data_IF_442032458605
#
_entry.id   IF_442032458605
#
_cell.length_a   1.000
_cell.length_b   1.000
_cell.length_c   1.000
_cell.angle_alpha   90.00
_cell.angle_beta   90.00
_cell.angle_gamma   90.00
#
_symmetry.space_group_name_H-M   'P 1'
#
loop_
_entity.id
_entity.type
_entity.pdbx_description
1 polymer ?
#
# COMPACT_ATOMS: atom_id res chain seq x y z
N UNK A 1 36.11 -29.64 6.41
CA UNK A 1 35.02 -30.40 6.41
C UNK A 1 33.91 -30.60 8.04
N UNK A 2 33.15 -29.69 8.11
CA UNK A 2 32.29 -29.40 9.22
C UNK A 2 31.53 -30.82 9.81
N UNK A 3 32.54 -31.59 11.13
CA UNK A 3 31.97 -32.71 11.52
C UNK A 3 30.56 -31.90 13.07
N UNK A 4 29.76 -32.35 11.89
CA UNK A 4 28.46 -32.05 12.40
C UNK A 4 28.20 -32.86 14.13
N UNK A 5 28.69 -32.46 15.04
CA UNK A 5 28.20 -33.74 16.02
C UNK A 5 26.46 -33.94 16.45
N UNK A 6 26.44 -35.20 16.69
CA UNK A 6 25.11 -34.99 17.00
C UNK A 6 24.54 -33.99 18.10
N UNK A 7 24.64 -33.39 18.43
CA UNK A 7 24.59 -32.22 19.36
C UNK A 7 24.17 -31.10 18.80
N UNK A 8 25.09 -31.19 17.67
CA UNK A 8 25.17 -29.85 17.33
C UNK A 8 24.11 -29.29 16.15
N UNK A 9 23.71 -30.59 15.54
CA UNK A 9 22.11 -30.95 14.69
C UNK A 9 20.96 -30.79 15.77
N UNK A 10 21.27 -31.38 16.24
CA UNK A 10 20.38 -30.91 17.76
C UNK A 10 19.42 -29.45 17.91
N UNK A 11 20.71 -28.86 18.41
CA UNK A 11 20.65 -27.43 18.88
C UNK A 11 20.23 -26.82 17.56
N UNK A 12 20.87 -27.49 16.54
CA UNK A 12 20.05 -26.15 14.84
C UNK A 12 18.89 -27.10 14.66
N UNK A 13 18.37 -27.56 15.02
CA UNK A 13 17.35 -28.47 14.69
C UNK A 13 16.10 -27.60 15.63
N UNK A 14 16.22 -27.59 16.74
CA UNK A 14 15.26 -26.59 18.01
C UNK A 14 15.35 -25.05 17.41
N UNK A 15 16.93 -24.64 17.14
CA UNK A 15 16.69 -23.30 16.69
C UNK A 15 16.16 -22.89 15.40
N UNK A 16 15.93 -23.75 14.42
CA UNK A 16 15.20 -23.75 13.36
C UNK A 16 14.01 -24.04 13.60
N UNK A 17 13.16 -24.48 14.30
CA UNK A 17 11.74 -25.05 15.37
C UNK A 17 11.72 -23.47 15.65
N UNK A 18 12.32 -23.12 16.84
CA UNK A 18 11.65 -21.43 17.40
C UNK A 18 11.43 -20.62 16.19
N UNK A 19 12.64 -20.10 15.44
CA UNK A 19 12.32 -19.66 14.48
C UNK A 19 11.44 -19.65 13.31
N UNK A 20 10.89 -20.71 12.94
CA UNK A 20 10.57 -21.18 12.16
C UNK A 20 8.74 -20.71 13.04
N UNK A 21 8.47 -21.31 14.23
CA UNK A 21 7.74 -20.99 15.13
C UNK A 21 7.23 -19.30 15.18
N UNK A 22 8.23 -18.25 15.47
CA UNK A 22 8.18 -16.77 16.16
C UNK A 22 7.55 -16.46 14.38
N UNK A 23 8.36 -17.14 13.14
CA UNK A 23 7.75 -16.52 12.20
C UNK A 23 6.71 -16.57 11.82
N UNK A 24 5.98 -17.84 11.60
CA UNK A 24 4.42 -17.90 11.74
C UNK A 24 3.39 -17.36 12.58
N UNK A 25 4.23 -17.38 14.40
CA UNK A 25 3.20 -16.19 14.90
C UNK A 25 3.07 -15.11 14.67
N UNK A 26 4.17 -14.39 14.22
CA UNK A 26 4.27 -12.92 13.99
C UNK A 26 3.46 -13.13 12.34
N UNK A 27 3.75 -13.83 11.34
CA UNK A 27 2.57 -13.79 10.01
C UNK A 27 1.23 -14.02 10.13
N UNK A 28 0.46 -14.43 11.29
CA UNK A 28 -0.64 -14.60 11.68
C UNK A 28 -1.21 -13.48 12.18
N UNK A 29 -0.42 -12.89 13.17
CA UNK A 29 -0.48 -11.44 14.15
C UNK A 29 -1.13 -10.20 12.74
N UNK A 30 0.26 -10.02 12.01
CA UNK A 30 0.45 -9.15 11.25
C UNK A 30 -0.98 -9.23 9.86
N UNK A 31 -1.36 -10.25 9.97
CA UNK A 31 -3.10 -10.76 9.24
C UNK A 31 -4.22 -10.67 9.80
N UNK A 32 -4.16 -10.09 11.10
CA UNK A 32 -5.04 -10.05 11.98
C UNK A 32 -5.38 -8.66 12.87
N UNK A 33 -5.15 -7.58 11.90
CA UNK A 33 -5.11 -6.07 12.18
C UNK A 33 -6.54 -5.64 10.94
N UNK A 34 -7.24 -6.45 11.99
CA UNK A 34 -8.39 -5.93 11.02
C UNK A 34 -9.32 -4.53 11.61
N UNK A 35 -9.02 -3.46 10.18
CA UNK A 35 -8.88 -2.22 10.10
C UNK A 35 -10.58 -2.04 9.88
N UNK A 36 -11.27 -1.31 10.26
CA UNK A 36 -12.40 -0.68 10.26
C UNK A 36 -12.87 -0.10 8.47
N UNK A 37 -13.22 -0.65 7.90
CA UNK A 37 -13.17 -0.04 6.14
C UNK A 37 -13.90 1.31 6.63
N UNK A 38 -14.96 0.94 7.60
CA UNK A 38 -15.41 2.80 7.77
C UNK A 38 -15.25 3.64 8.32
N UNK A 39 -13.44 3.54 8.92
CA UNK A 39 -12.38 4.58 9.30
C UNK A 39 -11.36 4.89 8.27
N UNK A 40 -11.56 4.35 6.91
CA UNK A 40 -10.59 4.06 6.24
C UNK A 40 -10.98 5.05 5.00
N UNK A 41 -10.37 5.68 4.00
CA UNK A 41 -10.08 6.93 3.36
C UNK A 41 -9.09 6.91 1.89
N UNK A 42 -9.22 6.86 0.74
CA UNK A 42 -8.47 6.86 0.36
C UNK A 42 -7.72 8.31 -0.23
N UNK A 43 -6.91 8.76 -0.26
CA UNK A 43 -6.90 10.32 -0.65
C UNK A 43 -5.72 10.70 -1.93
N UNK A 44 -6.51 10.83 -2.75
CA UNK A 44 -5.89 11.14 -3.67
C UNK A 44 -5.13 12.65 -4.25
N UNK A 45 -4.14 12.36 -4.57
CA UNK A 45 -3.39 13.57 -4.62
C UNK A 45 -3.05 13.62 -6.28
N UNK A 46 -3.23 15.08 -6.74
CA UNK A 46 -2.72 15.51 -8.14
C UNK A 46 -1.32 16.49 -7.88
N UNK A 47 0.16 16.22 -8.64
CA UNK A 47 0.70 17.27 -8.33
C UNK A 47 1.14 17.90 -6.71
N UNK A 48 1.31 17.12 -5.78
CA UNK A 48 1.42 17.07 -4.57
C UNK A 48 -0.07 17.78 -3.46
N UNK A 49 -0.97 17.97 -4.68
CA UNK A 49 -2.12 18.86 -3.93
C UNK A 49 -3.00 17.82 -3.89
N UNK A 50 -3.96 18.07 -2.27
CA UNK A 50 -5.21 16.91 -2.45
C UNK A 50 -6.58 17.43 -3.34
N UNK A 51 -6.64 16.40 -4.19
CA UNK A 51 -7.56 16.63 -5.41
C UNK A 51 -8.93 16.37 -4.93
N UNK A 52 -8.82 14.84 -4.13
CA UNK A 52 -10.05 14.37 -3.72
C UNK A 52 -9.62 13.41 -2.34
N UNK A 53 -10.74 13.15 -1.53
CA UNK A 53 -10.35 11.86 -0.61
C UNK A 53 -11.80 10.97 -0.95
N UNK A 54 -11.77 10.22 -1.07
CA UNK A 54 -13.04 9.21 -1.02
C UNK A 54 -13.18 7.92 0.16
N UNK A 55 -14.48 7.71 0.62
CA UNK A 55 -14.47 6.65 2.10
C UNK A 55 -14.30 5.45 0.94
N UNK A 56 -14.02 4.72 1.52
CA UNK A 56 -13.64 3.40 1.18
C UNK A 56 -14.79 2.45 1.50
N UNK A 57 -15.99 2.93 2.09
CA UNK A 57 -17.32 2.18 2.86
C UNK A 57 -17.95 2.83 1.80
N UNK A 58 -18.30 3.90 1.15
CA UNK A 58 -19.45 4.42 0.33
C UNK A 58 -19.58 3.70 -0.81
N UNK A 59 -19.37 2.35 -1.00
CA UNK A 59 -20.17 1.88 -2.29
C UNK A 59 -18.77 1.64 -3.61
N UNK A 60 -19.06 1.14 -4.69
CA UNK A 60 -18.37 1.20 -6.17
C UNK A 60 -18.59 2.62 -6.42
N UNK A 61 -17.47 3.25 -6.59
CA UNK A 61 -17.88 4.60 -7.87
C UNK A 61 -15.84 4.22 -8.74
N UNK A 62 -16.18 5.34 -9.10
CA UNK A 62 -14.92 5.32 -10.33
C UNK A 62 -14.62 6.54 -11.05
N UNK A 63 -14.08 6.84 -10.62
CA UNK A 63 -13.04 8.51 -10.53
C UNK A 63 -12.22 8.52 -11.63
N UNK A 64 -12.51 9.09 -12.84
CA UNK A 64 -12.16 9.91 -13.76
C UNK A 64 -11.18 11.34 -13.32
N UNK A 65 -9.42 11.10 -13.40
CA UNK A 65 -9.07 12.49 -13.32
C UNK A 65 -7.93 12.10 -14.76
N UNK A 66 -8.71 13.51 -14.94
CA UNK A 66 -8.08 14.13 -16.49
C UNK A 66 -8.02 15.67 -16.21
N UNK A 67 -6.26 14.75 -16.31
CA UNK A 67 -5.41 16.40 -15.65
C UNK A 67 -4.43 17.14 -16.83
N UNK A 68 -3.76 18.03 -16.37
CA UNK A 68 -2.58 18.43 -17.97
C UNK A 68 -1.42 17.84 -17.77
N UNK A 69 -1.33 16.78 -16.81
CA UNK A 69 -0.33 15.71 -17.00
C UNK A 69 -0.72 14.31 -17.12
N UNK A 70 -1.93 14.41 -17.70
CA UNK A 70 -2.59 13.13 -18.40
C UNK A 70 -3.65 12.35 -17.79
N UNK A 71 -3.79 10.99 -18.06
CA UNK A 71 -5.38 10.61 -17.88
C UNK A 71 -5.23 9.20 -16.97
N UNK A 72 -6.06 9.57 -15.93
CA UNK A 72 -5.98 8.19 -14.48
C UNK A 72 -7.38 7.77 -14.73
N UNK A 73 -8.28 6.60 -14.74
CA UNK A 73 -9.39 6.22 -13.91
C UNK A 73 -8.79 4.87 -12.77
N UNK A 74 -9.53 5.25 -11.67
CA UNK A 74 -9.22 4.79 -10.33
C UNK A 74 -10.65 4.19 -10.08
N UNK A 75 -11.24 2.84 -10.15
CA UNK A 75 -11.87 1.99 -9.41
C UNK A 75 -12.10 1.71 -7.57
N UNK A 76 -12.79 2.35 -6.89
CA UNK A 76 -13.50 1.95 -5.37
C UNK A 76 -13.98 0.97 -5.94
N UNK A 77 -13.86 -0.47 -4.89
CA UNK A 77 -14.86 -1.09 -4.59
C UNK A 77 -14.42 -2.32 -3.54
N UNK A 78 -15.13 -3.12 -2.97
CA UNK A 78 -14.81 -3.79 -2.09
C UNK A 78 -14.35 -3.21 -0.73
N UNK A 79 -14.54 -1.83 -0.31
CA UNK A 79 -13.52 -1.14 0.61
C UNK A 79 -12.23 -0.94 0.20
N UNK A 80 -11.84 -1.02 -0.93
CA UNK A 80 -10.72 -0.69 -1.40
C UNK A 80 -10.67 0.13 -2.49
N UNK A 81 -8.99 0.35 -3.43
CA UNK A 81 -9.48 1.24 -4.52
C UNK A 81 -8.02 1.04 -5.39
N UNK A 82 -8.41 0.54 -6.74
CA UNK A 82 -7.00 0.22 -7.76
C UNK A 82 -7.24 1.30 -8.93
N UNK A 83 -6.24 1.06 -9.26
CA UNK A 83 -5.54 1.85 -11.35
C UNK A 83 -6.46 1.21 -11.91
N UNK A 84 -7.22 1.42 -12.97
CA UNK A 84 -8.16 0.66 -13.94
C UNK A 84 -7.47 1.09 -15.14
N UNK A 85 -7.17 1.96 -15.20
CA UNK A 85 -6.44 2.59 -16.51
C UNK A 85 -5.68 3.89 -16.17
N UNK A 86 -4.15 3.98 -16.80
CA UNK A 86 -3.52 5.08 -16.69
C UNK A 86 -2.73 5.46 -17.98
N UNK A 87 -2.53 6.68 -18.66
CA UNK A 87 -1.99 7.42 -19.70
C UNK A 87 -0.53 6.64 -19.80
N UNK A 88 0.15 6.35 -18.72
CA UNK A 88 1.31 6.37 -18.41
C UNK A 88 2.20 5.57 -18.87
N UNK A 89 3.39 5.58 -19.55
CA UNK A 89 4.10 4.68 -20.34
C UNK A 89 4.97 3.56 -20.06
N UNK A 90 4.92 3.50 -18.63
CA UNK A 90 5.40 2.10 -17.68
C UNK A 90 4.28 1.48 -17.34
N UNK A 91 2.93 2.26 -17.27
CA UNK A 91 1.98 1.27 -16.73
C UNK A 91 2.18 0.68 -15.31
N UNK A 92 2.78 0.81 -14.66
CA UNK A 92 3.27 0.32 -13.34
C UNK A 92 2.31 0.53 -12.58
N UNK A 93 1.76 1.52 -12.15
CA UNK A 93 0.08 1.71 -11.11
C UNK A 93 -0.77 0.88 -11.56
N UNK A 94 -1.23 0.49 -12.64
CA UNK A 94 -2.23 -0.40 -12.77
C UNK A 94 -1.95 -2.01 -12.24
N UNK A 95 -0.34 -1.98 -12.60
CA UNK A 95 -0.01 -3.57 -11.62
C UNK A 95 0.38 -3.71 -10.61
N UNK A 96 0.53 -2.46 -9.77
CA UNK A 96 0.11 -2.18 -8.10
C UNK A 96 -0.94 -2.98 -7.19
N UNK A 97 -2.32 -2.86 -8.49
CA UNK A 97 -3.52 -3.74 -8.27
C UNK A 97 -4.31 -2.80 -7.46
N UNK A 98 -4.90 -4.17 -6.56
CA UNK A 98 -6.23 -3.36 -5.52
C UNK A 98 -5.38 -3.32 -4.00
N UNK A 99 -5.66 -1.71 -3.54
CA UNK A 99 -5.17 -1.44 -1.77
C UNK A 99 -6.48 -1.40 -1.60
N UNK A 100 -6.60 -1.79 -0.21
CA UNK A 100 -7.04 -1.63 0.76
C UNK A 100 -7.15 -1.15 2.67
N UNK A 101 -5.61 -1.36 3.04
CA UNK A 101 -5.26 -1.34 4.16
C UNK A 101 -4.18 -0.15 4.03
N UNK A 102 -4.35 0.72 5.65
CA UNK A 102 -3.66 2.08 5.81
C UNK A 102 -2.08 1.80 5.39
N UNK A 103 -1.72 2.84 4.57
CA UNK A 103 -0.64 3.38 4.18
C UNK A 103 -0.16 2.87 3.05
N UNK A 104 -1.09 1.64 2.29
CA UNK A 104 -0.55 1.52 0.88
C UNK A 104 -0.77 2.33 -0.26
N UNK A 105 -0.27 2.24 -0.90
CA UNK A 105 -0.40 3.44 -1.98
C UNK A 105 0.26 3.56 -3.56
N UNK A 106 -0.99 3.96 -4.35
CA UNK A 106 -0.58 3.86 -5.45
C UNK A 106 0.10 5.22 -5.96
N UNK A 107 0.91 4.51 -7.10
CA UNK A 107 1.85 6.18 -7.83
C UNK A 107 1.79 5.89 -9.05
N UNK A 108 1.30 7.13 -9.78
CA UNK A 108 1.99 7.60 -11.37
C UNK A 108 2.72 8.64 -11.49
N UNK A 109 4.15 8.68 -11.24
CA UNK A 109 4.72 9.11 -10.76
C UNK A 109 4.70 10.82 -12.63
N UNK A 110 4.72 9.56 -13.70
CA UNK A 110 4.49 10.88 -14.88
C UNK A 110 3.21 11.52 -14.94
N UNK A 111 2.02 11.15 -15.00
CA UNK A 111 0.91 11.64 -14.68
C UNK A 111 0.82 12.58 -12.95
N UNK A 112 1.53 12.35 -12.31
CA UNK A 112 1.92 12.93 -11.11
C UNK A 112 0.74 12.73 -9.59
N UNK A 113 0.35 11.49 -9.90
CA UNK A 113 -1.06 10.93 -9.31
C UNK A 113 -0.64 9.99 -8.40
N UNK A 114 -1.01 10.37 -6.92
CA UNK A 114 -0.34 9.78 -5.73
C UNK A 114 -1.75 9.16 -5.07
N UNK A 115 -1.88 8.37 -4.58
CA UNK A 115 -3.16 7.39 -3.79
C UNK A 115 -2.85 7.11 -2.82
N UNK A 116 -3.07 7.40 -1.60
CA UNK A 116 -2.82 6.64 -0.51
C UNK A 116 -3.90 6.28 0.62
N UNK A 117 -4.00 5.25 1.31
CA UNK A 117 -5.37 4.97 1.81
C UNK A 117 -4.74 5.53 3.39
N UNK A 118 -5.62 6.17 3.99
CA UNK A 118 -5.77 6.80 5.57
C UNK A 118 -6.77 6.46 6.44
N UNK A 119 -6.51 6.93 7.58
CA UNK A 119 -7.49 6.87 8.81
C UNK A 119 -8.34 8.12 8.43
N UNK A 120 -9.79 8.02 8.51
CA UNK A 120 -10.53 8.90 8.54
C UNK A 120 -10.52 9.72 9.92
N UNK A 121 -9.55 10.62 9.94
CA UNK A 121 -9.45 11.66 10.88
C UNK A 121 -8.58 12.96 10.17
N UNK A 122 -8.85 13.74 10.56
CA UNK A 122 -7.99 15.08 10.60
C UNK A 122 -7.04 14.79 10.29
N UNK A 123 -5.59 14.28 9.45
CA UNK A 123 -4.65 14.41 9.31
C UNK A 123 -4.64 15.48 8.25
N UNK A 124 -4.58 16.74 8.65
CA UNK A 124 -3.78 17.88 7.97
C UNK A 124 -2.64 16.74 7.19
N UNK A 125 -2.04 17.41 5.72
CA UNK A 125 -1.05 16.61 5.03
C UNK A 125 0.19 16.71 5.57
N UNK A 126 0.06 15.52 5.25
CA UNK A 126 1.60 14.80 6.51
C UNK A 126 3.01 15.67 5.13
N UNK A 127 3.31 16.72 5.46
CA UNK A 127 4.39 17.18 4.90
C UNK A 127 5.58 16.49 5.48
N UNK A 128 6.01 15.26 4.92
CA UNK A 128 7.23 14.89 4.73
C UNK A 128 7.83 14.89 3.78
N UNK A 129 7.74 16.16 2.91
CA UNK A 129 8.96 16.24 1.74
C UNK A 129 9.96 15.76 1.95
N UNK A 130 10.22 14.73 2.02
CA UNK A 130 11.77 13.92 1.71
C UNK A 130 11.90 14.11 0.31
N UNK A 131 11.80 15.28 -0.50
CA UNK A 131 12.03 15.06 -1.26
C UNK A 131 13.78 14.98 -1.81
N UNK A 132 14.13 13.73 -2.11
CA UNK A 132 15.93 13.80 -1.91
C UNK A 132 16.16 14.14 -3.71
N UNK A 133 16.32 15.80 -3.30
CA UNK A 133 16.94 16.40 -4.93
C UNK A 133 18.22 16.27 -4.69
N UNK A 134 18.52 15.00 -5.24
CA UNK A 134 20.71 14.79 -5.41
C UNK A 134 20.97 15.66 -6.83
N UNK A 135 21.65 16.79 -6.61
CA UNK A 135 22.48 17.55 -7.73
C UNK A 135 23.08 16.79 -8.82
#
# INVERSE_FOLDING_TARGET
MLKFKRGDVLLIALLVLLGSAWLIYHQIQGSRQSYDPATLRANINVNGALYQSVSLDGGEQTIELDTEYGHNVLKVFNHGIQMVAADCPKKISMQMGFISRPNEVIICVPNRVYVEIVHGGNRAPHDSGIDAYVH
#
